data_IF_832061670751
#
_entry.id   IF_832061670751
#
_cell.length_a   1.000
_cell.length_b   1.000
_cell.length_c   1.000
_cell.angle_alpha   90.00
_cell.angle_beta   90.00
_cell.angle_gamma   90.00
#
_symmetry.space_group_name_H-M   'P 1'
#
loop_
_entity.id
_entity.type
_entity.pdbx_description
1 polymer ?
#
# COMPACT_ATOMS: atom_id res chain seq x y z
N UNK A 1 2.71 15.25 -7.71
CA UNK A 1 1.64 14.71 -8.69
C UNK A 1 2.87 14.00 -9.98
N UNK A 2 2.95 15.01 -10.76
CA UNK A 2 3.41 14.66 -12.06
C UNK A 2 4.60 14.37 -11.85
N UNK A 3 5.49 14.75 -10.82
CA UNK A 3 7.02 14.12 -11.02
C UNK A 3 7.19 12.74 -10.67
N UNK A 4 5.82 12.02 -10.07
CA UNK A 4 5.81 10.89 -9.23
C UNK A 4 5.29 9.85 -10.47
N UNK A 5 4.30 10.50 -10.96
CA UNK A 5 4.09 10.20 -12.34
C UNK A 5 5.07 9.83 -13.45
N UNK A 6 6.15 10.47 -13.71
CA UNK A 6 7.27 10.45 -14.21
C UNK A 6 8.52 9.23 -13.53
N UNK A 7 7.95 9.05 -12.31
CA UNK A 7 8.56 8.35 -11.87
C UNK A 7 8.81 7.02 -12.11
N UNK A 8 7.27 6.83 -11.71
CA UNK A 8 6.21 5.49 -12.39
C UNK A 8 7.03 5.11 -13.46
N UNK A 9 6.54 5.83 -14.53
CA UNK A 9 6.67 5.77 -15.70
C UNK A 9 7.97 5.32 -16.31
N UNK A 10 9.08 5.58 -15.80
CA UNK A 10 10.63 5.34 -15.93
C UNK A 10 10.73 4.03 -14.87
N UNK A 11 10.38 3.94 -14.02
CA UNK A 11 10.18 2.34 -13.82
C UNK A 11 10.08 1.42 -14.57
N UNK A 12 8.44 1.18 -15.18
CA UNK A 12 7.57 0.95 -16.05
C UNK A 12 8.58 0.27 -17.48
N UNK A 13 9.21 1.51 -17.78
CA UNK A 13 10.44 1.52 -18.90
C UNK A 13 11.39 0.90 -18.35
N UNK A 14 11.45 -0.27 -17.76
CA UNK A 14 12.49 -1.37 -17.26
C UNK A 14 11.78 -2.56 -17.54
N UNK A 15 10.46 -2.27 -17.67
CA UNK A 15 9.98 -4.29 -17.44
C UNK A 15 9.93 -4.81 -15.96
N UNK A 16 10.13 -4.18 -15.18
CA UNK A 16 10.40 -4.88 -13.81
C UNK A 16 9.20 -6.10 -13.49
N UNK A 17 9.70 -6.80 -12.97
CA UNK A 17 9.16 -8.02 -12.87
C UNK A 17 8.20 -7.95 -11.11
N UNK A 18 8.76 -7.23 -10.76
CA UNK A 18 8.53 -6.36 -8.76
C UNK A 18 8.67 -4.75 -9.32
N UNK A 19 7.69 -4.57 -8.53
CA UNK A 19 7.99 -3.07 -8.94
C UNK A 19 8.02 -2.20 -6.29
N UNK A 20 8.93 -1.74 -6.30
CA UNK A 20 8.92 -1.67 -4.75
C UNK A 20 8.41 -0.14 -4.57
N UNK A 21 7.42 0.17 -4.02
CA UNK A 21 6.65 1.18 -3.70
C UNK A 21 7.00 1.78 -1.93
N UNK A 22 7.93 2.84 -1.60
CA UNK A 22 7.69 3.19 -0.71
C UNK A 22 7.40 4.43 -0.26
N UNK A 23 5.81 4.38 0.53
CA UNK A 23 5.13 5.66 0.66
C UNK A 23 4.82 6.32 -0.58
N UNK A 24 4.87 5.76 -1.66
CA UNK A 24 4.49 6.65 -2.73
C UNK A 24 3.80 8.05 -2.78
N UNK A 25 2.87 8.21 -1.75
CA UNK A 25 1.88 9.27 -1.63
C UNK A 25 2.29 10.65 -0.59
N UNK A 26 2.78 10.24 0.25
CA UNK A 26 3.13 10.67 1.46
C UNK A 26 3.24 12.04 1.37
N UNK A 27 3.91 12.95 0.84
CA UNK A 27 4.27 14.24 0.08
C UNK A 27 2.93 14.87 -0.40
N UNK A 28 2.14 14.38 -1.29
CA UNK A 28 1.09 14.88 -1.58
C UNK A 28 -0.27 15.19 -1.24
N UNK A 29 -0.50 15.88 -1.93
CA UNK A 29 -2.30 16.51 -1.70
C UNK A 29 -3.29 15.23 -1.47
N UNK A 30 -4.30 15.62 -1.35
CA UNK A 30 -5.11 13.73 -1.33
C UNK A 30 -5.74 13.99 -2.88
N UNK A 31 -5.78 14.51 -3.62
CA UNK A 31 -5.93 14.66 -4.91
C UNK A 31 -4.71 14.32 -5.90
N UNK A 32 -4.08 14.58 -5.74
CA UNK A 32 -2.69 14.18 -6.55
C UNK A 32 -2.23 12.49 -6.21
N UNK A 33 -2.72 12.39 -4.49
CA UNK A 33 -2.15 10.75 -4.13
C UNK A 33 -3.41 9.93 -4.62
N UNK A 34 -5.00 10.63 -4.91
CA UNK A 34 -5.99 9.28 -5.30
C UNK A 34 -5.61 9.21 -6.79
N UNK A 35 -5.33 10.47 -7.55
CA UNK A 35 -4.31 9.67 -8.99
C UNK A 35 -3.30 8.79 -9.25
N UNK A 36 -2.35 8.96 -8.16
CA UNK A 36 -1.42 7.70 -8.55
C UNK A 36 -1.96 7.02 -7.83
N UNK A 37 -2.29 6.69 -6.96
CA UNK A 37 -3.57 5.34 -6.11
C UNK A 37 -4.42 4.68 -7.56
N UNK A 38 -5.13 5.31 -8.49
CA UNK A 38 -5.65 4.82 -9.74
C UNK A 38 -4.70 4.44 -10.81
N UNK A 39 -3.38 5.07 -10.49
CA UNK A 39 -2.69 4.48 -11.79
C UNK A 39 -2.04 3.56 -11.15
N UNK A 40 -1.52 3.41 -9.97
CA UNK A 40 -1.11 1.86 -9.15
C UNK A 40 -2.02 0.41 -9.32
N UNK A 41 -3.29 0.78 -8.78
CA UNK A 41 -4.73 0.29 -8.89
C UNK A 41 -4.74 -0.34 -10.54
N UNK A 42 -4.68 0.75 -11.44
CA UNK A 42 -4.45 -0.03 -13.11
C UNK A 42 -3.15 -1.25 -13.21
N UNK A 43 -2.33 -1.04 -12.75
CA UNK A 43 -1.17 -1.79 -12.82
C UNK A 43 -0.82 -3.05 -12.31
N UNK A 44 -1.67 -3.26 -11.36
CA UNK A 44 -1.45 -4.19 -10.82
C UNK A 44 -1.84 -5.95 -11.39
N UNK A 45 -2.58 -5.60 -11.86
CA UNK A 45 -2.48 -6.99 -13.22
C UNK A 45 -1.66 -7.31 -13.97
N UNK A 46 -0.76 -6.10 -14.27
CA UNK A 46 0.16 -6.48 -14.74
C UNK A 46 1.71 -6.51 -14.18
N UNK A 47 1.72 -6.15 -13.08
CA UNK A 47 2.93 -6.08 -12.68
C UNK A 47 3.30 -6.41 -11.11
N UNK A 48 3.72 -7.03 -9.84
CA UNK A 48 3.72 -7.61 -8.89
C UNK A 48 4.47 -5.90 -8.32
N UNK A 49 3.41 -5.88 -7.41
CA UNK A 49 3.89 -4.42 -6.74
C UNK A 49 3.80 -4.45 -5.09
N UNK A 50 5.06 -4.20 -4.69
CA UNK A 50 5.23 -4.50 -3.08
C UNK A 50 4.99 -2.65 -2.79
N UNK A 51 3.98 -2.73 -1.79
CA UNK A 51 3.27 -0.96 -1.36
C UNK A 51 3.95 -1.03 -0.14
N UNK A 52 4.88 0.14 0.41
CA UNK A 52 4.57 -0.36 2.07
C UNK A 52 4.34 1.25 2.23
N UNK A 53 3.30 1.55 3.01
CA UNK A 53 2.99 2.74 3.48
C UNK A 53 2.26 2.32 4.66
N UNK A 54 2.18 3.64 5.89
CA UNK A 54 1.74 3.62 7.02
C UNK A 54 -0.03 4.05 6.57
N UNK A 55 -0.09 4.36 5.19
CA UNK A 55 -1.61 4.54 5.25
C UNK A 55 -2.52 3.59 5.53
N UNK A 56 -3.53 2.80 6.30
CA UNK A 56 -4.22 1.66 6.52
C UNK A 56 -5.48 1.72 5.02
N UNK A 57 -5.46 3.15 5.31
CA UNK A 57 -6.82 3.49 4.69
C UNK A 57 -6.33 3.20 2.61
N UNK A 58 -4.77 3.75 2.71
CA UNK A 58 -4.24 3.27 1.26
C UNK A 58 -4.40 1.60 1.20
N UNK A 59 -3.87 1.20 1.63
CA UNK A 59 -3.73 -0.62 1.68
C UNK A 59 -4.91 -0.87 1.31
N UNK A 60 -5.87 -0.65 2.19
CA UNK A 60 -7.15 -1.65 2.19
C UNK A 60 -8.05 -1.17 0.70
N UNK A 61 -7.22 -0.08 0.08
CA UNK A 61 -8.14 0.62 -1.00
C UNK A 61 -7.03 -0.38 -2.36
N UNK A 62 -6.40 -0.29 -2.24
CA UNK A 62 -5.50 -0.80 -3.31
C UNK A 62 -4.26 -2.05 -3.30
N UNK A 63 -4.59 -2.36 -2.18
CA UNK A 63 -3.49 -3.71 -1.97
C UNK A 63 -4.50 -5.33 -2.15
N UNK A 64 -4.08 -6.30 -2.57
CA UNK A 64 -4.88 -7.61 -2.50
C UNK A 64 -4.46 -8.07 -1.29
N UNK A 65 -3.37 -8.37 -1.31
CA UNK A 65 -2.63 -8.96 0.29
C UNK A 65 -1.98 -7.69 1.14
N UNK A 66 -2.50 -7.59 2.56
CA UNK A 66 -1.57 -6.95 3.65
C UNK A 66 -0.72 -7.42 4.62
N UNK A 67 0.47 -7.04 4.76
CA UNK A 67 1.03 -7.83 6.21
C UNK A 67 0.85 -6.52 7.09
N UNK A 68 1.07 -6.59 8.68
CA UNK A 68 1.06 -5.68 9.31
C UNK A 68 2.12 -6.07 10.12
N UNK A 69 3.07 -5.19 10.78
CA UNK A 69 4.68 -4.46 10.89
C UNK A 69 4.71 -3.98 12.02
N UNK A 70 4.87 -4.61 13.01
CA UNK A 70 4.89 -3.62 14.23
C UNK A 70 6.52 -3.87 15.17
N UNK A 71 7.44 -2.92 15.46
CA UNK A 71 8.66 -3.31 15.95
C UNK A 71 9.58 -4.11 14.86
N UNK A 72 9.75 -4.19 13.74
CA UNK A 72 10.26 -4.86 12.80
C UNK A 72 9.53 -6.04 12.38
N UNK A 73 8.38 -6.52 13.46
CA UNK A 73 7.62 -7.61 13.04
C UNK A 73 7.14 -7.71 12.22
N UNK A 74 6.47 -9.05 11.56
CA UNK A 74 5.67 -9.53 10.83
C UNK A 74 4.36 -9.90 11.60
N UNK A 75 3.78 -9.44 12.02
CA UNK A 75 2.05 -9.67 13.14
C UNK A 75 1.44 -10.17 12.30
N UNK A 76 0.87 -10.15 11.42
CA UNK A 76 -0.20 -10.45 10.55
C UNK A 76 -0.04 -10.25 9.13
N UNK A 77 -0.47 -11.40 8.09
CA UNK A 77 -0.39 -11.42 6.74
C UNK A 77 -1.79 -12.58 6.33
N UNK A 78 -2.54 -11.32 5.35
CA UNK A 78 -3.70 -11.94 4.85
C UNK A 78 -4.20 -11.40 3.78
N UNK A 79 -4.95 -12.24 3.28
CA UNK A 79 -5.84 -10.99 2.08
C UNK A 79 -6.34 -9.67 2.86
N UNK A 80 -6.39 -8.52 2.17
CA UNK A 80 -6.82 -7.87 2.61
C UNK A 80 -8.00 -7.21 3.20
N UNK A 81 -8.93 -7.59 2.50
CA UNK A 81 -10.67 -7.86 3.08
C UNK A 81 -10.73 -8.47 4.26
N UNK A 82 -10.37 -9.72 4.15
CA UNK A 82 -9.79 -10.49 5.32
C UNK A 82 -9.23 -9.70 6.64
N UNK A 83 -8.46 -9.40 6.63
CA UNK A 83 -7.21 -8.59 7.47
C UNK A 83 -8.08 -7.23 8.34
N UNK A 84 -8.75 -6.52 7.38
CA UNK A 84 -9.50 -5.05 7.75
C UNK A 84 -10.71 -5.28 8.46
N UNK A 85 -11.54 -6.58 7.86
CA UNK A 85 -12.45 -6.95 8.60
C UNK A 85 -12.72 -7.88 9.62
N UNK A 86 -11.54 -8.51 10.00
CA UNK A 86 -11.68 -9.50 10.98
C UNK A 86 -10.37 -10.46 11.07
N UNK A 87 -9.38 -9.27 11.58
CA UNK A 87 -7.65 -9.34 11.96
C UNK A 87 -8.00 -10.66 13.29
N UNK A 88 -6.97 -11.31 13.06
CA UNK A 88 -6.35 -12.68 13.84
C UNK A 88 -5.42 -12.43 14.98
N UNK A 89 -4.98 -10.99 15.27
CA UNK A 89 -4.11 -10.63 16.09
C UNK A 89 -4.64 -9.36 16.44
N UNK A 90 -4.58 -9.26 18.30
CA UNK A 90 -4.93 -8.60 18.80
C UNK A 90 -4.08 -6.63 18.47
N UNK A 91 -3.06 -7.09 18.05
CA UNK A 91 -2.05 -5.95 17.91
C UNK A 91 -2.42 -5.19 16.56
N UNK A 92 -3.15 -5.89 15.29
CA UNK A 92 -3.26 -5.66 14.32
C UNK A 92 -4.82 -5.07 14.73
N UNK A 93 -6.16 -5.75 15.02
CA UNK A 93 -7.07 -5.07 15.90
C UNK A 93 -7.06 -3.48 15.92
N UNK A 94 -5.96 -3.58 17.31
CA UNK A 94 -5.80 -2.34 17.86
C UNK A 94 -5.03 -1.42 17.13
N UNK A 95 -4.57 -1.30 16.09
CA UNK A 95 -4.20 -0.43 15.32
C UNK A 95 -5.02 -0.22 13.95
N UNK A 96 -5.65 -0.83 13.22
CA UNK A 96 -6.71 -0.82 12.46
C UNK A 96 -7.68 -0.02 13.38
N UNK A 97 -8.40 -0.07 14.69
CA UNK A 97 -9.31 0.76 15.59
C UNK A 97 -8.20 1.88 15.73
N UNK A 98 -7.09 2.27 15.83
CA UNK A 98 -6.75 3.95 15.85
C UNK A 98 -6.51 3.91 17.37
N UNK A 99 -6.22 2.52 18.33
CA UNK A 99 -5.76 2.46 19.85
C UNK A 99 -4.10 2.51 19.31
N UNK A 100 -3.33 2.73 18.72
CA UNK A 100 -1.97 3.03 18.43
C UNK A 100 -1.90 4.42 18.50
N UNK A 101 -1.90 5.17 19.08
CA UNK A 101 -2.16 6.30 18.92
C UNK A 101 -1.89 7.84 17.35
#
# INVERSE_FOLDING_TARGET
>A
GQQQRVCVARVLATSPKIILLDEPTSALDPISAGKIEETLYGLKNKYTMLLVTRSMQQASRISDKTGFFLDGDLIEFNDTKKMFLNPQHKETEDYISGKFG
#
